data_IF_920257006950
#
_entry.id   IF_920257006950
#
_cell.length_a   1.000
_cell.length_b   1.000
_cell.length_c   1.000
_cell.angle_alpha   90.00
_cell.angle_beta   90.00
_cell.angle_gamma   90.00
#
_symmetry.space_group_name_H-M   'P 1'
#
loop_
_entity.id
_entity.type
_entity.pdbx_description
1 polymer ?
#
# COMPACT_ATOMS: atom_id res chain seq x y z
N UNK A 1 4.74 1.35 -20.60
CA UNK A 1 4.23 2.69 -20.33
C UNK A 1 4.84 3.22 -21.26
N UNK A 2 5.74 3.04 -21.73
CA UNK A 2 6.77 4.37 -22.66
C UNK A 2 5.88 4.81 -23.74
N UNK A 3 4.84 4.31 -24.24
CA UNK A 3 3.96 4.53 -25.43
C UNK A 3 2.95 5.51 -24.90
N UNK A 4 2.43 5.20 -22.81
CA UNK A 4 1.37 6.30 -22.84
C UNK A 4 1.14 7.68 -22.10
N UNK A 5 2.60 7.99 -22.08
CA UNK A 5 2.89 9.16 -21.47
C UNK A 5 3.67 10.03 -22.49
N UNK A 6 2.48 11.08 -22.78
CA UNK A 6 2.94 12.37 -23.60
C UNK A 6 2.99 13.12 -22.99
N UNK A 7 3.83 14.57 -23.76
CA UNK A 7 3.69 16.05 -23.02
C UNK A 7 5.15 16.12 -21.77
N UNK A 8 4.89 17.73 -21.59
CA UNK A 8 6.22 18.13 -20.53
C UNK A 8 6.49 17.11 -19.54
N UNK A 9 5.60 16.27 -18.86
CA UNK A 9 6.29 15.55 -18.16
C UNK A 9 6.76 14.21 -18.03
N UNK A 10 6.74 13.69 -19.58
CA UNK A 10 7.12 12.49 -20.13
C UNK A 10 8.85 12.57 -19.52
N UNK A 11 9.51 13.50 -19.24
CA UNK A 11 11.14 13.60 -18.89
C UNK A 11 10.78 13.08 -17.40
N UNK A 12 10.26 13.42 -17.00
CA UNK A 12 10.17 12.71 -15.29
C UNK A 12 9.97 11.36 -15.39
N UNK A 13 8.62 11.18 -15.98
CA UNK A 13 8.46 9.64 -16.33
C UNK A 13 9.75 8.31 -16.90
N UNK A 14 10.44 9.01 -18.11
CA UNK A 14 11.61 8.15 -18.13
C UNK A 14 12.81 8.42 -16.98
N UNK A 15 12.91 9.45 -16.25
CA UNK A 15 13.80 9.39 -15.40
C UNK A 15 13.89 8.89 -14.25
N UNK A 16 12.50 8.78 -13.40
CA UNK A 16 11.88 8.38 -11.91
C UNK A 16 11.44 7.28 -12.09
N UNK A 17 10.54 6.61 -13.27
CA UNK A 17 9.68 5.26 -13.08
C UNK A 17 9.80 4.40 -14.40
N UNK A 18 10.18 4.97 -15.29
CA UNK A 18 10.91 4.23 -16.18
C UNK A 18 11.84 3.06 -15.89
N UNK A 19 12.64 3.14 -15.11
CA UNK A 19 13.98 1.95 -14.88
C UNK A 19 13.23 0.92 -14.00
N UNK A 20 12.31 1.49 -12.80
CA UNK A 20 11.91 0.53 -12.11
C UNK A 20 10.44 -0.29 -12.55
N UNK A 21 9.73 0.20 -13.49
CA UNK A 21 8.66 -0.23 -14.43
C UNK A 21 9.27 -1.10 -15.47
N UNK A 22 10.55 -0.93 -15.86
CA UNK A 22 10.98 -1.62 -16.86
C UNK A 22 11.25 -3.22 -16.46
N UNK A 23 11.28 -3.37 -15.21
CA UNK A 23 12.10 -5.01 -14.51
C UNK A 23 10.07 -5.13 -13.38
N UNK A 24 9.65 -4.03 -12.95
CA UNK A 24 8.67 -4.62 -12.14
C UNK A 24 7.14 -4.28 -12.46
N UNK A 25 7.03 -4.00 -13.79
CA UNK A 25 5.53 -3.32 -13.77
C UNK A 25 4.18 -4.14 -13.89
N UNK A 26 4.78 -5.98 -13.86
CA UNK A 26 3.64 -6.67 -13.64
C UNK A 26 3.46 -6.99 -12.52
N UNK A 27 4.37 -6.55 -11.50
CA UNK A 27 3.30 -6.58 -9.94
C UNK A 27 2.24 -5.65 -10.10
N UNK A 28 2.59 -4.49 -10.32
CA UNK A 28 1.27 -3.66 -10.12
C UNK A 28 0.21 -4.07 -11.00
N UNK A 29 0.31 -4.42 -12.18
CA UNK A 29 -0.62 -4.99 -12.27
C UNK A 29 -1.28 -6.69 -12.25
N UNK A 30 -0.74 -7.61 -11.47
CA UNK A 30 -1.16 -8.58 -10.57
C UNK A 30 -1.36 -8.31 -9.16
N UNK A 31 -1.20 -6.94 -8.77
CA UNK A 31 -1.62 -6.41 -7.95
C UNK A 31 -0.48 -7.33 -6.04
N UNK A 32 0.94 -7.76 -6.89
CA UNK A 32 1.51 -8.27 -5.56
C UNK A 32 2.91 -7.19 -5.03
N UNK A 33 2.62 -6.25 -5.36
CA UNK A 33 3.54 -5.13 -4.91
C UNK A 33 3.40 -5.48 -3.38
N UNK A 34 2.33 -5.48 -2.68
CA UNK A 34 2.40 -5.56 -1.04
C UNK A 34 3.57 -7.04 -0.35
N UNK A 35 3.73 -7.33 -1.43
CA UNK A 35 4.25 -8.86 -0.88
C UNK A 35 5.98 -8.89 -1.36
N UNK A 36 6.62 -7.99 -2.14
CA UNK A 36 7.40 -7.56 -2.14
C UNK A 36 8.75 -6.62 -1.59
N UNK A 37 8.90 -6.66 -0.16
CA UNK A 37 9.10 -6.03 0.98
C UNK A 37 10.87 -5.38 0.19
N UNK A 38 10.88 -3.89 -0.19
CA UNK A 38 12.38 -3.89 -0.57
C UNK A 38 13.23 -3.62 -2.15
N UNK A 39 12.20 -4.09 -2.85
CA UNK A 39 12.25 -3.82 -4.14
C UNK A 39 11.53 -2.09 -4.44
N UNK A 40 12.37 -1.85 -5.43
CA UNK A 40 11.77 -0.79 -6.02
C UNK A 40 10.56 -1.00 -6.84
N UNK A 41 9.19 0.03 -6.29
CA UNK A 41 7.98 0.09 -6.88
C UNK A 41 7.95 0.69 -8.28
N UNK A 42 7.07 -0.05 -9.19
CA UNK A 42 7.34 0.78 -10.25
C UNK A 42 6.01 2.14 -10.50
N UNK A 43 4.67 1.84 -10.13
CA UNK A 43 3.77 3.47 -9.65
C UNK A 43 3.77 2.70 -8.17
N UNK A 44 4.00 4.14 -7.23
CA UNK A 44 3.93 4.07 -6.08
C UNK A 44 2.28 4.29 -5.74
N UNK A 45 1.35 4.26 -6.67
CA UNK A 45 -0.04 5.16 -6.14
C UNK A 45 -0.60 3.25 -6.58
N UNK A 46 -0.11 2.53 -7.38
CA UNK A 46 -0.65 1.28 -7.88
C UNK A 46 -0.38 0.66 -6.36
N UNK A 47 0.43 0.99 -6.04
CA UNK A 47 0.85 -0.50 -4.52
C UNK A 47 -0.49 0.16 -3.64
N UNK A 48 -1.41 0.96 -3.36
CA UNK A 48 -2.19 1.22 -3.09
C UNK A 48 -3.25 0.71 -3.55
N UNK A 49 -3.87 0.26 -4.42
CA UNK A 49 -4.70 -0.35 -5.76
C UNK A 49 -4.55 -1.59 -4.99
N UNK A 50 -3.17 -2.12 -5.29
CA UNK A 50 -2.55 -3.44 -5.11
C UNK A 50 -3.37 -3.55 -3.28
N UNK A 51 -3.20 -3.44 -2.38
CA UNK A 51 -3.46 -3.52 -0.99
C UNK A 51 -5.22 -3.17 -1.14
N UNK A 52 -5.84 -2.98 -2.02
CA UNK A 52 -7.25 -2.95 -2.15
C UNK A 52 -7.78 -3.68 -2.28
N UNK A 53 -7.24 -3.97 -3.51
CA UNK A 53 -8.13 -6.04 -4.12
C UNK A 53 -7.47 -6.72 -3.02
N UNK A 54 -6.53 -7.07 -2.40
CA UNK A 54 -6.20 -7.76 -1.56
C UNK A 54 -7.22 -7.93 -0.31
N UNK A 55 -7.68 -6.47 0.41
CA UNK A 55 -8.26 -6.31 1.39
C UNK A 55 -10.12 -6.83 0.99
N UNK A 56 -10.51 -6.61 -0.31
CA UNK A 56 -11.44 -7.20 -0.90
C UNK A 56 -11.76 -8.65 -0.99
N UNK A 57 -10.51 -9.28 -1.40
CA UNK A 57 -10.04 -10.53 -1.48
C UNK A 57 -10.75 -11.26 0.19
N UNK A 58 -9.85 -10.70 1.49
CA UNK A 58 -9.84 -10.67 3.07
C UNK A 58 -11.45 -10.34 3.30
N UNK A 59 -12.21 -9.30 2.65
CA UNK A 59 -13.15 -8.51 3.28
C UNK A 59 -14.31 -10.33 3.59
N UNK A 60 -14.29 -11.02 2.78
CA UNK A 60 -15.73 -12.32 3.32
C UNK A 60 -15.01 -12.81 4.44
N UNK A 61 -13.83 -13.25 5.03
CA UNK A 61 -13.81 -13.61 5.99
C UNK A 61 -13.75 -12.69 7.35
N UNK A 62 -13.58 -11.20 6.86
CA UNK A 62 -13.73 -10.11 7.94
C UNK A 62 -15.52 -10.08 8.47
N UNK A 63 -16.05 -10.49 7.53
CA UNK A 63 -17.99 -10.38 7.33
C UNK A 63 -18.40 -11.30 7.71
N UNK A 64 -18.25 -12.62 7.18
CA UNK A 64 -18.89 -13.85 7.80
C UNK A 64 -19.22 -13.89 9.27
N UNK A 65 -18.36 -13.79 10.06
CA UNK A 65 -18.56 -13.77 11.61
C UNK A 65 -19.79 -12.77 12.07
N UNK A 66 -20.17 -11.50 11.19
CA UNK A 66 -21.36 -11.20 11.33
C UNK A 66 -22.61 -11.86 11.02
N UNK A 67 -22.31 -12.66 10.31
CA UNK A 67 -23.73 -13.83 9.38
C UNK A 67 -23.45 -14.91 10.71
N UNK A 68 -22.56 -15.33 11.28
CA UNK A 68 -23.10 -16.43 11.87
C UNK A 68 -23.71 -16.01 13.84
N UNK A 69 -22.63 -15.08 13.86
CA UNK A 69 -23.56 -14.52 15.14
C UNK A 69 -23.13 -13.07 15.60
N UNK A 70 -24.17 -11.93 15.57
CA UNK A 70 -24.51 -10.73 16.03
C UNK A 70 -23.17 -10.02 16.88
N UNK A 71 -23.24 -10.88 17.76
CA UNK A 71 -22.47 -10.14 19.30
C UNK A 71 -20.95 -10.50 18.96
N UNK A 72 -20.61 -11.62 18.37
CA UNK A 72 -18.78 -12.31 18.17
C UNK A 72 -18.74 -11.35 16.91
N UNK A 73 -19.15 -11.07 15.81
CA UNK A 73 -18.83 -10.18 14.87
C UNK A 73 -18.63 -8.90 14.97
N UNK A 74 -19.78 -8.62 16.17
CA UNK A 74 -19.20 -7.07 16.42
C UNK A 74 -17.98 -6.88 17.22
N UNK A 75 -17.90 -7.56 18.06
CA UNK A 75 -16.60 -7.93 19.18
C UNK A 75 -15.70 -8.06 18.23
N UNK A 76 -15.39 -9.11 17.18
CA UNK A 76 -14.47 -9.33 16.09
C UNK A 76 -14.24 -8.03 15.38
N UNK A 77 -15.26 -7.11 14.89
CA UNK A 77 -15.05 -6.16 14.02
C UNK A 77 -14.39 -4.67 14.61
N UNK A 78 -14.68 -4.67 16.31
CA UNK A 78 -13.82 -3.85 16.94
C UNK A 78 -12.92 -4.11 17.52
N UNK A 79 -12.38 -5.23 17.43
CA UNK A 79 -10.92 -5.89 17.91
C UNK A 79 -10.49 -5.31 16.55
N UNK A 80 -10.94 -5.54 15.38
CA UNK A 80 -10.26 -5.48 13.93
C UNK A 80 -9.70 -3.70 14.02
N UNK A 81 -10.81 -2.85 13.97
CA UNK A 81 -10.59 -1.76 13.77
C UNK A 81 -9.58 -1.01 14.91
N UNK A 82 -9.76 -1.62 16.22
CA UNK A 82 -8.80 -0.88 17.40
C UNK A 82 -7.12 -1.47 16.55
N UNK A 83 -6.83 -2.37 16.34
CA UNK A 83 -5.67 -3.27 15.86
C UNK A 83 -5.08 -2.34 14.80
N UNK A 84 -6.00 -2.38 13.63
CA UNK A 84 -5.64 -0.98 12.52
C UNK A 84 -5.21 0.52 12.65
N UNK A 85 -5.90 0.82 14.41
CA UNK A 85 -5.34 2.53 14.59
C UNK A 85 -3.96 1.85 15.45
N UNK A 86 -3.82 1.06 16.75
CA UNK A 86 -3.18 0.76 17.72
C UNK A 86 -1.69 0.43 17.14
N UNK A 87 -1.72 -0.73 16.02
CA UNK A 87 -0.65 -1.15 15.26
C UNK A 87 0.66 -0.14 14.99
N UNK A 88 -0.30 0.80 13.69
CA UNK A 88 0.59 1.96 13.30
C UNK A 88 0.99 3.10 14.50
N UNK A 89 0.18 3.38 15.65
CA UNK A 89 0.65 4.27 16.83
C UNK A 89 1.65 3.92 17.53
N UNK A 90 2.03 1.75 18.07
CA UNK A 90 2.45 1.69 18.37
C UNK A 90 3.97 1.75 17.77
N UNK A 91 4.03 1.49 16.15
CA UNK A 91 5.54 1.76 15.84
C UNK A 91 5.76 2.78 15.79
N UNK A 92 4.76 4.33 15.42
CA UNK A 92 5.23 5.43 15.23
C UNK A 92 5.70 5.75 16.79
N UNK A 93 5.18 5.07 18.08
CA UNK A 93 6.11 5.35 19.30
C UNK A 93 7.69 5.12 19.61
N UNK A 94 7.25 3.47 19.14
CA UNK A 94 8.57 2.69 19.54
C UNK A 94 9.79 3.28 18.58
N UNK A 95 9.52 3.48 16.93
CA UNK A 95 10.48 4.00 16.01
C UNK A 95 11.03 5.20 16.15
N UNK A 96 10.69 6.67 17.11
CA UNK A 96 9.88 7.57 16.89
C UNK A 96 10.18 8.34 15.66
N UNK A 97 9.05 8.18 15.27
CA UNK A 97 9.05 8.48 13.40
C UNK A 97 8.45 9.63 13.18
N UNK A 98 8.57 10.22 12.49
CA UNK A 98 8.70 11.72 12.06
C UNK A 98 7.01 11.83 11.46
N UNK A 99 5.91 12.60 11.86
CA UNK A 99 4.23 12.51 11.34
C UNK A 99 4.66 12.27 9.52
N UNK A 100 5.53 13.18 8.91
CA UNK A 100 5.62 12.87 7.41
C UNK A 100 6.94 12.40 7.08
N UNK A 101 6.98 12.24 5.94
CA UNK A 101 8.37 11.67 5.37
C UNK A 101 8.63 13.22 4.78
N UNK A 102 9.80 14.05 5.33
CA UNK A 102 9.81 15.40 5.41
C UNK A 102 11.25 15.08 4.57
N UNK A 103 11.23 14.73 2.87
CA UNK A 103 12.03 14.76 1.93
C UNK A 103 12.93 16.13 2.37
N UNK A 104 14.09 16.26 2.99
CA UNK A 104 15.08 17.10 3.02
C UNK A 104 16.44 17.00 1.67
N UNK A 105 16.28 17.50 0.75
CA UNK A 105 17.14 17.78 -0.14
C UNK A 105 18.52 18.02 -0.02
N UNK A 106 18.72 17.97 1.36
CA UNK A 106 20.15 18.70 2.34
C UNK A 106 20.87 17.07 2.73
N UNK A 107 20.24 15.73 2.85
CA UNK A 107 21.13 14.89 3.29
C UNK A 107 20.88 13.47 2.49
N UNK A 108 21.67 13.92 1.47
CA UNK A 108 21.87 12.52 0.51
C UNK A 108 23.89 12.73 0.23
#
# INVERSE_FOLDING_TARGET
MRFWVTGPLKFVWDIAFYPNCRNYWWRDVLFLDNFYFGDPVCVGQAWYLGTDMQLYLVAPLIILPLYFSKKFGKAWLFLLTAASAIIPAAIIYQYDLPPTSLSNPLVT
#
